data_IF_273349181341
#
_entry.id   IF_273349181341
#
_cell.length_a   1.000
_cell.length_b   1.000
_cell.length_c   1.000
_cell.angle_alpha   90.00
_cell.angle_beta   90.00
_cell.angle_gamma   90.00
#
_symmetry.space_group_name_H-M   'P 1'
#
loop_
_entity.id
_entity.type
_entity.pdbx_description
1 polymer ?
#
# COMPACT_ATOMS: atom_id res chain seq x y z
N UNK A 1 -10.13 4.81 -10.29
CA UNK A 1 -10.08 4.11 -11.68
C UNK A 1 -10.49 4.16 -12.72
N UNK A 2 -10.48 5.58 -13.01
CA UNK A 2 -11.23 6.33 -14.69
C UNK A 2 -9.44 6.10 -15.67
N UNK A 3 -8.46 6.57 -14.80
CA UNK A 3 -6.69 6.44 -15.37
C UNK A 3 -6.40 5.18 -15.94
N UNK A 4 -6.57 4.10 -15.45
CA UNK A 4 -6.14 2.98 -16.17
C UNK A 4 -7.15 2.10 -17.54
N UNK A 5 -8.43 2.64 -17.52
CA UNK A 5 -8.91 2.17 -18.91
C UNK A 5 -8.77 3.64 -20.19
N UNK A 6 -8.41 4.68 -19.41
CA UNK A 6 -8.04 5.61 -20.22
C UNK A 6 -6.68 4.93 -21.18
N UNK A 7 -5.66 5.19 -20.30
CA UNK A 7 -4.29 4.21 -20.41
C UNK A 7 -4.64 3.04 -21.49
N UNK A 8 -5.42 2.29 -21.32
CA UNK A 8 -5.39 1.06 -21.85
C UNK A 8 -6.03 1.32 -23.26
N UNK A 9 -6.96 2.18 -23.18
CA UNK A 9 -7.94 2.77 -24.46
C UNK A 9 -6.97 3.46 -25.26
N UNK A 10 -5.79 4.31 -24.68
CA UNK A 10 -5.03 5.15 -25.84
C UNK A 10 -3.38 4.02 -26.07
N UNK A 11 -3.52 3.04 -25.23
CA UNK A 11 -2.77 1.99 -25.76
C UNK A 11 -3.02 1.28 -27.09
N UNK A 12 -4.26 1.14 -27.16
CA UNK A 12 -5.12 0.30 -28.15
C UNK A 12 -5.03 1.03 -29.53
N UNK A 13 -5.37 2.77 -28.92
CA UNK A 13 -5.21 3.50 -30.47
C UNK A 13 -4.04 3.60 -30.61
N UNK A 14 -3.17 3.35 -29.99
CA UNK A 14 -1.81 3.57 -31.06
C UNK A 14 -1.36 1.89 -31.26
N UNK A 15 -2.02 0.96 -31.52
CA UNK A 15 -2.15 -0.17 -31.48
C UNK A 15 -1.26 -1.05 -30.93
N UNK A 16 -0.60 -0.70 -30.14
CA UNK A 16 -0.27 -2.06 -28.65
C UNK A 16 -0.95 -2.74 -28.47
N UNK A 17 -0.45 -4.17 -28.90
CA UNK A 17 -0.90 -5.55 -28.53
C UNK A 17 -0.81 -5.89 -27.01
N UNK A 18 -2.13 -6.02 -26.32
CA UNK A 18 -2.17 -6.12 -24.88
C UNK A 18 -2.69 -7.73 -24.76
N UNK A 19 -1.74 -8.88 -24.25
CA UNK A 19 -2.02 -9.95 -23.88
C UNK A 19 -2.56 -10.40 -22.86
N UNK A 20 -3.63 -10.24 -22.59
CA UNK A 20 -4.20 -11.09 -21.12
C UNK A 20 -3.62 -12.48 -20.80
N UNK A 21 -4.26 -12.90 -19.95
CA UNK A 21 -3.50 -14.35 -19.32
C UNK A 21 -2.45 -14.70 -20.42
N UNK A 22 -1.42 -14.12 -20.31
CA UNK A 22 0.01 -14.29 -20.52
C UNK A 22 0.94 -14.00 -19.28
N UNK A 23 1.04 -15.06 -18.95
CA UNK A 23 1.84 -14.59 -17.73
C UNK A 23 3.64 -15.15 -18.32
N UNK A 24 4.74 -14.14 -17.74
CA UNK A 24 6.23 -14.18 -18.54
C UNK A 24 6.63 -14.98 -17.18
N UNK A 25 7.32 -16.36 -17.79
CA UNK A 25 7.52 -17.25 -16.54
C UNK A 25 9.26 -17.05 -16.57
N UNK A 26 9.66 -16.97 -17.69
CA UNK A 26 11.51 -17.23 -17.61
C UNK A 26 11.46 -15.65 -18.46
N UNK A 27 12.70 -15.35 -18.47
CA UNK A 27 13.19 -14.03 -18.89
C UNK A 27 15.18 -14.10 -19.17
N UNK A 28 15.34 -14.83 -20.13
CA UNK A 28 16.75 -15.20 -20.48
C UNK A 28 17.35 -13.72 -21.63
N UNK A 29 18.44 -13.75 -21.70
CA UNK A 29 19.31 -13.38 -23.07
C UNK A 29 19.50 -14.42 -24.00
N UNK A 30 18.68 -13.53 -25.39
CA UNK A 30 18.98 -14.66 -26.63
C UNK A 30 20.77 -15.08 -26.85
N UNK A 31 20.89 -15.44 -27.25
CA UNK A 31 22.22 -15.81 -28.00
C UNK A 31 22.84 -14.77 -29.16
N UNK A 32 21.80 -13.86 -29.62
CA UNK A 32 22.23 -12.42 -30.48
C UNK A 32 21.94 -11.51 -28.67
N UNK A 33 21.19 -10.16 -29.73
CA UNK A 33 20.55 -9.15 -29.53
C UNK A 33 19.11 -9.69 -29.06
N UNK A 34 19.19 -8.88 -27.43
CA UNK A 34 17.82 -8.81 -27.08
C UNK A 34 17.50 -10.18 -25.72
N UNK A 35 16.18 -10.08 -25.94
CA UNK A 35 15.73 -11.24 -24.67
C UNK A 35 14.75 -12.42 -25.51
N UNK A 36 15.01 -13.72 -24.63
CA UNK A 36 13.93 -14.37 -24.74
C UNK A 36 12.80 -14.93 -23.54
N UNK A 37 11.42 -14.49 -23.84
CA UNK A 37 10.65 -14.51 -23.13
C UNK A 37 9.77 -15.73 -23.15
N UNK A 38 9.98 -16.93 -22.44
CA UNK A 38 9.33 -17.85 -22.52
C UNK A 38 7.86 -17.50 -21.42
N UNK A 39 6.68 -17.71 -21.77
CA UNK A 39 5.43 -17.30 -21.38
C UNK A 39 4.38 -18.75 -21.17
N UNK A 40 3.61 -18.47 -20.23
CA UNK A 40 2.04 -19.38 -20.44
C UNK A 40 1.19 -18.60 -20.65
N UNK A 41 0.88 -18.39 -22.18
CA UNK A 41 -0.80 -17.85 -22.15
C UNK A 41 -1.74 -18.66 -22.43
N UNK A 42 -2.83 -19.04 -20.91
CA UNK A 42 -4.15 -19.60 -21.03
C UNK A 42 -3.89 -20.89 -20.96
N UNK A 43 -2.45 -21.11 -20.42
CA UNK A 43 -2.19 -22.81 -19.83
C UNK A 43 -1.04 -23.29 -21.14
N UNK A 44 -0.96 -22.88 -21.80
CA UNK A 44 0.05 -23.49 -23.18
C UNK A 44 1.49 -22.13 -23.26
N UNK A 45 2.35 -23.43 -23.56
CA UNK A 45 3.76 -22.33 -23.73
C UNK A 45 3.87 -21.34 -24.63
N UNK A 46 4.04 -20.71 -24.70
CA UNK A 46 4.27 -19.69 -25.86
C UNK A 46 5.91 -18.76 -25.86
N UNK A 47 6.05 -18.55 -26.99
CA UNK A 47 8.04 -17.82 -26.48
C UNK A 47 7.96 -16.59 -27.32
N UNK A 48 8.25 -15.46 -27.24
CA UNK A 48 8.13 -13.95 -27.87
C UNK A 48 9.87 -13.51 -27.83
N UNK A 49 10.34 -12.63 -28.33
CA UNK A 49 11.53 -12.72 -28.85
C UNK A 49 11.53 -10.41 -28.58
N UNK A 50 12.48 -10.22 -28.12
CA UNK A 50 12.20 -8.72 -28.30
C UNK A 50 13.74 -8.12 -27.75
N UNK A 51 13.90 -6.73 -28.42
CA UNK A 51 15.46 -6.38 -28.47
C UNK A 51 15.60 -5.75 -26.75
N UNK A 52 13.92 -5.40 -26.31
CA UNK A 52 14.50 -4.27 -24.79
C UNK A 52 13.17 -4.77 -24.09
N UNK A 53 12.97 -5.11 -22.97
CA UNK A 53 11.99 -5.56 -21.78
C UNK A 53 11.69 -4.49 -20.67
N UNK A 54 10.58 -4.05 -20.25
CA UNK A 54 10.24 -3.33 -19.18
C UNK A 54 9.85 -3.95 -18.19
N UNK A 55 10.14 -4.09 -17.20
CA UNK A 55 9.32 -4.62 -15.82
C UNK A 55 8.70 -3.87 -15.47
N UNK A 56 7.41 -3.82 -15.33
CA UNK A 56 6.48 -3.03 -14.66
C UNK A 56 5.30 -4.09 -14.15
N UNK A 57 5.49 -4.95 -13.39
CA UNK A 57 4.90 -5.95 -12.64
C UNK A 57 4.69 -5.90 -11.22
N UNK A 58 4.52 -4.36 -10.63
CA UNK A 58 4.24 -4.57 -9.16
C UNK A 58 5.11 -4.47 -8.56
N UNK A 59 5.15 -4.85 -6.95
CA UNK A 59 5.38 -5.29 -6.34
C UNK A 59 5.40 -6.47 -5.22
N UNK A 60 5.86 -6.63 -3.83
CA UNK A 60 5.93 -8.33 -3.80
C UNK A 60 4.99 -7.80 -2.40
N UNK A 61 4.02 -7.49 -2.79
CA UNK A 61 2.79 -7.04 -0.92
C UNK A 61 2.47 -8.55 -0.64
N UNK A 62 2.21 -9.42 -1.85
CA UNK A 62 1.01 -10.40 -1.60
C UNK A 62 2.09 -11.63 -0.99
N UNK A 63 3.78 -11.41 -1.49
CA UNK A 63 4.56 -12.58 -1.57
C UNK A 63 4.98 -12.69 0.49
N UNK A 64 3.92 -13.57 1.05
CA UNK A 64 3.87 -13.67 2.67
C UNK A 64 4.93 -13.77 3.27
N UNK A 65 5.99 -15.28 2.70
CA UNK A 65 7.46 -15.46 3.01
C UNK A 65 8.21 -13.98 3.10
N UNK A 66 8.33 -13.09 1.73
CA UNK A 66 9.44 -12.28 1.57
C UNK A 66 8.90 -11.22 2.73
N UNK A 67 7.77 -10.50 2.92
CA UNK A 67 7.49 -9.99 4.06
C UNK A 67 7.95 -10.11 5.00
N UNK A 68 7.79 -11.55 5.88
CA UNK A 68 8.18 -11.60 6.96
C UNK A 68 9.50 -11.58 6.79
N UNK A 69 10.21 -11.85 6.21
CA UNK A 69 11.80 -12.20 6.19
C UNK A 69 12.23 -10.11 6.62
N UNK A 70 11.56 -9.16 5.57
CA UNK A 70 11.28 -8.00 5.89
C UNK A 70 11.16 -6.88 7.69
N UNK A 71 9.88 -7.98 8.27
CA UNK A 71 9.44 -7.79 9.29
C UNK A 71 8.61 -8.64 9.76
N UNK A 72 9.67 -9.98 10.64
CA UNK A 72 9.28 -10.72 11.68
C UNK A 72 8.47 -10.42 12.81
N UNK A 73 7.36 -9.07 12.91
CA UNK A 73 6.13 -8.51 13.31
C UNK A 73 4.94 -9.06 12.52
N UNK A 74 5.22 -9.48 11.04
CA UNK A 74 4.29 -9.98 10.21
C UNK A 74 3.92 -11.48 10.37
N UNK A 75 2.85 -11.55 9.85
CA UNK A 75 2.29 -12.88 9.95
C UNK A 75 1.31 -12.89 8.49
N UNK A 76 0.88 -14.41 8.41
CA UNK A 76 0.12 -14.56 6.89
C UNK A 76 -1.28 -14.26 7.35
N UNK A 77 -2.20 -13.57 8.64
CA UNK A 77 -3.40 -13.29 8.76
C UNK A 77 -3.51 -11.77 8.81
N UNK A 78 -2.42 -10.99 8.24
CA UNK A 78 -1.87 -9.48 7.62
C UNK A 78 -2.22 -9.78 6.08
N UNK A 79 -3.18 -9.07 5.71
CA UNK A 79 -3.80 -8.98 4.33
C UNK A 79 -2.81 -7.82 3.59
N UNK A 80 -3.22 -7.80 2.30
CA UNK A 80 -2.62 -6.66 1.16
C UNK A 80 -3.76 -5.56 1.65
N UNK A 81 -3.84 -3.99 1.49
CA UNK A 81 -4.85 -3.46 1.07
C UNK A 81 -5.54 -3.35 -0.21
N UNK A 82 -4.59 -4.00 -1.38
CA UNK A 82 -5.52 -4.29 -2.47
C UNK A 82 -6.29 -5.81 -2.14
N UNK A 83 -6.39 -6.39 -1.33
CA UNK A 83 -7.38 -7.60 -1.38
C UNK A 83 -7.57 -7.83 0.94
N UNK A 84 -7.96 -6.45 1.13
CA UNK A 84 -8.18 -6.49 2.43
C UNK A 84 -9.28 -7.71 3.29
N UNK A 85 -9.69 -8.38 2.30
CA UNK A 85 -10.98 -9.13 2.76
C UNK A 85 -10.17 -10.74 2.24
N UNK A 86 -9.70 -10.59 1.16
CA UNK A 86 -9.18 -11.99 0.47
C UNK A 86 -10.17 -12.37 -0.39
N UNK A 87 -10.99 -11.67 -0.76
CA UNK A 87 -12.85 -11.46 -1.91
C UNK A 87 -11.79 -11.69 -2.93
N UNK A 88 -10.45 -11.24 -3.73
CA UNK A 88 -9.96 -10.71 -4.76
C UNK A 88 -8.35 -11.88 -5.16
N UNK A 89 -7.94 -12.00 -6.03
CA UNK A 89 -6.58 -12.34 -6.22
C UNK A 89 -5.70 -11.27 -6.33
N UNK A 90 -4.68 -11.80 -5.67
CA UNK A 90 -3.48 -10.33 -5.59
C UNK A 90 -2.41 -11.29 -5.88
N UNK A 91 -1.74 -10.38 -7.29
CA UNK A 91 -0.32 -10.86 -8.27
C UNK A 91 0.73 -10.17 -7.30
N UNK A 92 0.92 -9.51 -6.47
CA UNK A 92 1.86 -8.74 -6.44
C UNK A 92 2.88 -9.64 -5.26
N UNK A 93 3.57 -10.66 -6.39
CA UNK A 93 4.33 -11.43 -5.85
C UNK A 93 5.63 -11.33 -5.80
N UNK A 94 6.18 -9.96 -6.53
CA UNK A 94 7.26 -10.38 -7.00
C UNK A 94 8.25 -10.67 -8.09
N UNK A 95 7.20 -11.53 -8.82
CA UNK A 95 7.70 -12.25 -9.75
C UNK A 95 8.49 -11.63 -11.00
N UNK A 96 8.52 -10.33 -11.32
CA UNK A 96 9.27 -9.43 -11.98
C UNK A 96 10.30 -8.67 -11.47
N UNK A 97 10.73 -9.39 -10.04
CA UNK A 97 12.25 -8.88 -9.22
C UNK A 97 13.01 -10.50 -9.53
N UNK A 98 12.15 -11.53 -9.79
CA UNK A 98 12.94 -12.82 -9.77
C UNK A 98 13.43 -12.83 -11.36
N UNK A 99 12.47 -12.22 -12.21
CA UNK A 99 12.73 -12.27 -13.67
C UNK A 99 14.19 -11.33 -14.10
N UNK A 100 13.92 -10.07 -13.24
CA UNK A 100 15.56 -9.19 -13.16
C UNK A 100 16.62 -9.71 -12.30
N UNK A 101 16.54 -10.37 -11.53
CA UNK A 101 17.73 -11.73 -10.58
C UNK A 101 18.68 -12.19 -11.55
N UNK A 102 17.31 -12.84 -12.55
CA UNK A 102 18.15 -13.74 -13.44
C UNK A 102 18.71 -13.41 -14.18
N UNK A 103 18.55 -11.87 -14.83
CA UNK A 103 19.29 -12.10 -15.70
C UNK A 103 20.59 -11.11 -14.92
N UNK A 104 21.24 -10.95 -13.45
CA UNK A 104 22.07 -10.56 -13.13
C UNK A 104 21.50 -8.91 -12.32
N UNK A 105 20.33 -8.82 -12.23
CA UNK A 105 20.00 -7.29 -11.59
C UNK A 105 19.70 -7.33 -10.37
N UNK A 106 20.32 -6.15 -9.65
CA UNK A 106 20.25 -6.08 -8.07
C UNK A 106 18.95 -5.38 -7.48
N UNK A 107 18.87 -5.95 -6.34
CA UNK A 107 17.78 -5.15 -5.82
C UNK A 107 17.95 -4.66 -4.61
N UNK A 108 16.85 -3.43 -4.43
CA UNK A 108 17.74 -3.03 -3.35
C UNK A 108 17.08 -3.57 -2.34
N UNK A 109 17.89 -3.51 -0.81
CA UNK A 109 17.60 -3.92 0.56
C UNK A 109 17.96 -2.56 1.61
N UNK A 110 17.03 -3.00 2.62
CA UNK A 110 16.62 -2.17 4.17
C UNK A 110 15.67 -0.63 4.14
N UNK A 111 15.13 -0.47 3.16
CA UNK A 111 13.87 0.37 2.67
C UNK A 111 12.86 -0.17 3.59
N UNK A 112 12.28 -1.63 3.07
CA UNK A 112 11.22 -2.51 3.75
C UNK A 112 9.79 -2.22 3.17
N UNK A 113 8.60 -2.48 3.98
CA UNK A 113 7.52 -1.86 3.81
C UNK A 113 6.60 -0.79 4.26
N UNK A 114 5.97 -0.46 2.98
CA UNK A 114 4.66 0.70 3.58
C UNK A 114 3.57 -0.01 4.53
N UNK A 115 3.37 -0.12 5.75
CA UNK A 115 1.77 -0.66 6.24
C UNK A 115 0.71 0.81 6.04
N UNK A 116 -0.25 0.54 6.16
CA UNK A 116 -1.59 1.23 6.58
C UNK A 116 -3.20 0.90 7.01
N UNK A 117 -3.80 1.60 7.76
CA UNK A 117 -4.73 1.17 8.35
C UNK A 117 -6.13 2.11 7.81
N UNK A 118 -6.33 1.28 6.68
CA UNK A 118 -7.61 1.62 5.67
C UNK A 118 -8.47 0.94 5.05
N UNK A 119 -8.62 -0.62 5.59
CA UNK A 119 -9.33 -1.74 5.55
C UNK A 119 -10.70 -1.66 6.34
N UNK A 120 -10.85 -1.42 7.48
CA UNK A 120 -11.50 -1.14 8.30
C UNK A 120 -12.34 -0.32 8.93
N UNK A 121 -12.22 0.51 9.95
CA UNK A 121 -13.49 1.45 10.90
C UNK A 121 -12.90 2.93 9.84
N UNK A 122 -11.62 3.03 9.44
CA UNK A 122 -11.26 4.50 9.12
C UNK A 122 -11.87 4.87 8.39
N UNK A 123 -12.45 6.16 8.18
CA UNK A 123 -13.50 7.43 7.42
C UNK A 123 -12.83 8.08 7.02
N UNK A 124 -11.70 8.98 7.46
CA UNK A 124 -10.73 10.07 7.02
C UNK A 124 -9.66 9.99 6.29
N UNK A 125 -9.74 10.93 5.79
CA UNK A 125 -8.52 11.40 4.39
C UNK A 125 -7.50 12.19 5.40
N UNK A 126 -7.10 12.64 6.58
CA UNK A 126 -6.89 13.26 6.73
C UNK A 126 -6.87 13.15 8.34
N UNK A 127 -5.70 13.61 9.62
CA UNK A 127 -5.48 13.43 10.79
C UNK A 127 -5.93 14.55 12.05
N UNK A 128 -6.43 14.17 13.08
CA UNK A 128 -6.62 15.11 13.90
C UNK A 128 -8.05 15.33 14.39
N UNK A 129 -8.71 14.31 13.67
CA UNK A 129 -10.42 14.03 13.78
C UNK A 129 -10.60 12.69 13.89
N UNK A 130 -9.95 11.90 14.45
CA UNK A 130 -10.26 10.41 14.57
C UNK A 130 -9.34 9.77 15.85
N UNK A 131 -9.80 9.34 16.36
CA UNK A 131 -8.82 8.60 17.58
C UNK A 131 -9.03 7.47 17.98
N UNK A 132 -7.92 6.81 17.88
CA UNK A 132 -7.62 5.32 18.01
C UNK A 132 -7.56 4.72 19.68
N UNK A 133 -8.16 3.79 19.57
CA UNK A 133 -8.28 3.26 20.99
C UNK A 133 -8.35 1.43 20.80
N UNK A 134 -7.60 0.79 21.76
CA UNK A 134 -7.35 -0.58 22.03
C UNK A 134 -8.75 -1.13 22.41
N UNK A 135 -8.42 -2.30 22.95
CA UNK A 135 -9.84 -3.15 23.11
C UNK A 135 -10.16 -3.08 24.89
N UNK A 136 -9.20 -2.21 25.56
CA UNK A 136 -9.74 -1.62 26.66
C UNK A 136 -9.85 -0.26 26.62
N UNK A 137 -10.47 0.40 25.40
CA UNK A 137 -11.14 1.52 25.73
C UNK A 137 -9.54 2.70 25.32
N UNK A 138 -8.57 2.45 25.65
CA UNK A 138 -7.46 3.45 25.98
C UNK A 138 -6.61 3.91 24.44
N UNK A 139 -6.35 4.79 24.48
CA UNK A 139 -5.50 4.71 23.47
C UNK A 139 -3.88 4.54 23.69
N UNK A 140 -3.07 4.57 22.51
CA UNK A 140 -1.99 3.75 22.58
C UNK A 140 -1.04 4.34 21.52
N UNK A 141 -1.38 5.40 20.98
CA UNK A 141 -0.81 5.87 19.35
C UNK A 141 -0.93 7.30 19.71
N UNK A 142 0.07 8.51 19.09
CA UNK A 142 -0.50 9.34 18.11
C UNK A 142 -1.15 9.49 16.63
N UNK A 143 -2.07 9.44 16.38
CA UNK A 143 -3.16 8.89 15.29
C UNK A 143 -2.45 9.98 14.10
N UNK A 144 -1.50 11.04 14.03
CA UNK A 144 -0.73 11.96 13.70
C UNK A 144 0.82 11.63 13.55
N UNK A 145 0.94 10.49 13.96
CA UNK A 145 2.35 10.63 13.74
C UNK A 145 2.51 9.99 12.55
N UNK A 146 3.86 9.80 12.27
CA UNK A 146 4.48 9.19 10.32
C UNK A 146 4.20 7.59 10.51
N UNK A 147 4.05 7.31 9.81
CA UNK A 147 3.35 5.86 9.45
C UNK A 147 4.30 4.53 9.67
N UNK A 148 5.15 5.01 9.72
CA UNK A 148 5.85 3.54 10.29
C UNK A 148 5.66 3.81 11.63
N UNK A 149 5.87 4.77 12.58
CA UNK A 149 5.61 5.28 14.28
C UNK A 149 4.11 4.61 14.59
N UNK A 150 3.09 4.84 13.58
CA UNK A 150 1.43 4.52 13.85
C UNK A 150 1.76 2.69 13.35
N UNK A 151 2.06 2.83 12.22
CA UNK A 151 2.33 0.79 12.02
C UNK A 151 2.93 -0.18 13.06
N UNK A 152 4.36 0.61 13.71
CA UNK A 152 4.85 0.22 15.03
C UNK A 152 4.03 -0.53 16.15
N UNK A 153 3.46 0.79 16.47
CA UNK A 153 2.13 0.64 17.41
C UNK A 153 1.21 -0.04 17.62
N UNK A 154 0.75 -0.12 16.24
CA UNK A 154 -0.57 -1.35 15.68
C UNK A 154 0.13 -2.44 15.65
N UNK A 155 0.89 -2.95 15.37
CA UNK A 155 1.91 -3.99 15.14
C UNK A 155 2.48 -4.60 16.80
N UNK A 156 1.83 -3.40 17.28
CA UNK A 156 2.51 -4.37 18.98
C UNK A 156 0.95 -4.67 19.77
N UNK A 157 0.18 -4.41 19.21
CA UNK A 157 -1.13 -4.70 20.06
C UNK A 157 -1.25 -6.35 19.95
N UNK A 158 -1.70 -6.78 20.47
CA UNK A 158 -1.58 -8.46 20.61
C UNK A 158 -2.60 -9.01 19.50
N UNK A 159 -3.64 -8.44 19.11
CA UNK A 159 -4.42 -8.92 17.92
C UNK A 159 -4.18 -8.02 17.12
N UNK A 160 -3.68 -6.80 16.84
CA UNK A 160 -2.92 -5.67 15.70
C UNK A 160 -3.95 -5.24 15.07
N UNK A 161 -4.93 -4.80 16.58
CA UNK A 161 -6.44 -4.65 15.61
C UNK A 161 -6.84 -3.41 16.78
N UNK A 162 -7.67 -2.63 16.54
CA UNK A 162 -7.91 -1.37 17.29
C UNK A 162 -9.00 -0.85 16.57
N UNK A 163 -9.76 0.08 17.63
CA UNK A 163 -10.91 0.97 17.38
C UNK A 163 -10.44 2.55 16.27
N UNK A 164 -10.93 2.76 15.61
CA UNK A 164 -11.12 4.28 15.02
C UNK A 164 -12.42 4.90 15.57
N UNK A 165 -12.32 6.02 15.71
CA UNK A 165 -13.56 6.46 16.88
C UNK A 165 -13.69 8.39 15.67
N UNK A 166 -14.50 8.66 15.37
CA UNK A 166 -14.52 9.67 14.99
C UNK A 166 -16.52 10.09 15.13
N UNK A 167 -16.43 11.72 14.88
CA UNK A 167 -18.09 12.38 15.00
C UNK A 167 -18.54 12.61 13.89
N UNK A 168 -19.72 13.69 14.16
CA UNK A 168 -20.78 14.42 13.05
C UNK A 168 -20.13 15.07 12.34
N UNK A 169 -19.29 15.87 13.27
CA UNK A 169 -18.37 17.24 12.53
C UNK A 169 -17.59 16.84 11.29
N UNK A 170 -16.89 15.80 11.41
CA UNK A 170 -15.62 15.41 10.72
C UNK A 170 -15.90 15.18 9.43
N UNK A 171 -15.45 15.50 8.41
CA UNK A 171 -15.21 15.12 6.82
C UNK A 171 -15.04 13.80 6.15
N UNK A 172 -16.02 12.84 6.25
CA UNK A 172 -16.20 11.59 5.99
C UNK A 172 -15.95 11.58 4.38
N UNK A 173 -14.97 10.27 4.08
CA UNK A 173 -14.51 10.11 2.64
C UNK A 173 -15.80 8.94 2.09
N UNK A 174 -15.63 8.78 0.95
CA UNK A 174 -16.44 8.39 0.13
C UNK A 174 -16.79 6.95 0.77
N UNK A 175 -15.96 6.22 1.67
CA UNK A 175 -16.02 4.76 2.18
C UNK A 175 -17.20 4.71 3.02
N UNK A 176 -17.67 6.05 3.85
CA UNK A 176 -18.75 5.99 4.66
C UNK A 176 -20.12 5.31 4.18
N UNK A 177 -20.41 5.63 3.54
CA UNK A 177 -22.10 4.69 2.71
C UNK A 177 -21.78 3.45 2.59
N UNK A 178 -20.79 2.52 1.99
CA UNK A 178 -20.53 1.06 1.75
C UNK A 178 -20.16 0.84 3.19
N UNK A 179 -19.53 1.87 3.87
CA UNK A 179 -18.66 0.97 5.49
C UNK A 179 -20.03 0.85 6.40
N UNK A 180 -21.46 1.79 6.39
CA UNK A 180 -22.45 1.46 7.13
C UNK A 180 -23.23 0.55 6.97
N UNK A 181 -23.68 0.75 5.31
CA UNK A 181 -24.23 -0.58 4.74
C UNK A 181 -23.69 -2.23 5.07
N UNK A 182 -22.33 -2.27 4.80
CA UNK A 182 -21.63 -3.89 5.34
C UNK A 182 -21.29 -3.45 6.60
N UNK A 183 -21.55 -3.05 7.64
CA UNK A 183 -21.43 -3.09 9.09
C UNK A 183 -20.39 -3.03 9.82
N UNK A 184 -19.15 -2.52 8.99
CA UNK A 184 -17.72 -2.12 8.99
C UNK A 184 -17.75 -1.01 10.07
N UNK A 185 -18.48 0.18 9.80
CA UNK A 185 -18.72 1.20 10.78
C UNK A 185 -20.28 1.36 10.72
N UNK A 186 -20.14 1.54 12.15
CA UNK A 186 -21.02 1.71 12.87
C UNK A 186 -21.52 3.47 13.80
N UNK A 187 -22.56 3.70 13.87
CA UNK A 187 -22.93 4.71 14.35
C UNK A 187 -23.70 5.02 15.71
N UNK A 188 -23.45 5.46 17.18
CA UNK A 188 -23.82 5.34 18.05
C UNK A 188 -24.40 6.69 18.42
N UNK A 189 -25.36 6.85 19.34
CA UNK A 189 -25.87 8.70 19.73
C UNK A 189 -24.91 8.94 20.62
N UNK A 190 -24.44 8.13 21.45
CA UNK A 190 -23.87 8.60 22.63
C UNK A 190 -22.53 7.84 23.31
N UNK A 191 -21.83 7.49 23.71
CA UNK A 191 -20.22 7.79 23.75
C UNK A 191 -20.93 6.11 25.09
N UNK A 192 -21.40 5.99 25.63
CA UNK A 192 -21.83 5.05 26.72
C UNK A 192 -22.87 4.06 25.26
N UNK A 193 -23.37 4.08 24.88
CA UNK A 193 -23.99 2.90 23.42
C UNK A 193 -23.18 2.59 22.85
N UNK A 194 -22.01 3.54 22.02
CA UNK A 194 -21.03 2.99 21.23
C UNK A 194 -19.84 2.28 22.55
N UNK A 195 -19.49 2.52 23.67
CA UNK A 195 -18.96 1.76 24.65
C UNK A 195 -19.02 0.33 24.77
N UNK A 196 -20.85 -0.45 25.04
CA UNK A 196 -21.53 -1.15 24.92
C UNK A 196 -21.20 -2.00 23.90
N UNK A 197 -21.61 -1.51 22.53
CA UNK A 197 -21.51 -2.15 21.68
C UNK A 197 -20.06 -1.92 21.19
N UNK A 198 -18.76 -2.13 21.48
CA UNK A 198 -17.23 -2.28 21.23
C UNK A 198 -16.85 -2.98 21.73
N UNK A 199 -17.59 -3.38 23.49
CA UNK A 199 -17.52 -4.36 24.34
C UNK A 199 -16.43 -3.41 25.35
N UNK A 200 -16.46 -2.52 25.45
CA UNK A 200 -15.85 -1.28 26.09
C UNK A 200 -16.53 -1.03 27.61
N UNK A 201 -15.43 -0.76 28.70
CA UNK A 201 -16.40 -0.59 29.32
C UNK A 201 -17.23 1.06 28.95
N UNK A 202 -17.92 1.23 29.45
CA UNK A 202 -18.19 2.93 29.24
C UNK A 202 -17.55 3.97 29.68
N UNK A 203 -17.31 3.89 30.86
CA UNK A 203 -16.51 4.78 32.31
C UNK A 203 -15.19 4.94 31.69
N UNK A 204 -14.75 3.96 31.19
CA UNK A 204 -13.06 4.24 30.60
C UNK A 204 -13.10 4.95 29.18
N UNK A 205 -14.12 4.77 28.08
CA UNK A 205 -13.99 5.10 26.60
C UNK A 205 -14.55 6.56 27.45
N UNK A 206 -15.57 7.07 27.98
CA UNK A 206 -15.73 8.04 28.41
C UNK A 206 -14.37 9.09 28.84
N UNK A 207 -13.99 8.47 29.75
CA UNK A 207 -12.32 9.28 30.01
C UNK A 207 -11.59 9.21 29.02
N UNK A 208 -11.44 8.50 27.95
CA UNK A 208 -10.82 8.35 27.09
C UNK A 208 -10.77 9.58 26.14
N UNK A 209 -12.35 9.49 26.20
CA UNK A 209 -12.40 10.65 25.02
C UNK A 209 -12.58 11.77 25.81
N UNK A 210 -12.74 12.12 27.02
CA UNK A 210 -12.53 13.52 27.48
C UNK A 210 -11.45 13.88 27.62
N UNK A 211 -10.07 12.83 27.55
CA UNK A 211 -9.04 13.04 28.18
C UNK A 211 -8.40 13.53 26.63
N UNK A 212 -8.49 13.27 25.59
CA UNK A 212 -8.13 13.73 24.01
C UNK A 212 -8.80 14.99 23.70
N UNK A 213 -9.96 15.54 24.23
CA UNK A 213 -11.49 16.44 24.13
C UNK A 213 -10.31 17.50 24.91
N UNK A 214 -10.09 17.32 26.02
CA UNK A 214 -8.88 18.13 26.88
C UNK A 214 -7.70 18.82 25.88
N UNK A 215 -6.94 17.74 25.65
CA UNK A 215 -5.57 17.86 24.65
C UNK A 215 -6.17 18.55 23.66
N UNK A 216 -7.22 18.24 22.87
CA UNK A 216 -7.65 18.88 21.10
C UNK A 216 -8.11 20.66 21.67
N UNK A 217 -8.61 20.27 22.88
CA UNK A 217 -8.52 22.18 23.52
C UNK A 217 -7.68 22.68 23.76
N UNK A 218 -6.41 22.17 24.36
CA UNK A 218 -5.10 22.34 24.82
C UNK A 218 -3.86 22.91 23.58
N UNK A 219 -4.71 22.05 22.25
CA UNK A 219 -3.80 21.76 20.80
C UNK A 219 -2.47 20.91 21.89
N UNK A 220 -2.42 20.27 22.37
CA UNK A 220 -0.97 19.33 22.53
C UNK A 220 -1.71 18.10 23.93
N UNK A 221 -1.09 17.69 23.39
CA UNK A 221 -1.48 15.93 24.17
C UNK A 221 -0.45 15.50 24.58
N UNK A 222 0.54 15.52 25.70
CA UNK A 222 1.41 14.90 26.65
C UNK A 222 1.75 13.59 26.68
N UNK A 223 1.08 12.83 26.81
CA UNK A 223 0.49 11.44 26.67
C UNK A 223 1.59 10.69 25.05
N UNK A 224 1.11 11.34 23.94
CA UNK A 224 1.34 10.86 22.76
C UNK A 224 2.18 11.72 22.45
N UNK A 225 2.60 13.01 22.71
CA UNK A 225 3.36 14.13 21.80
C UNK A 225 2.59 14.83 20.55
N UNK A 226 1.39 14.15 20.44
CA UNK A 226 0.42 14.94 19.78
C UNK A 226 -0.29 16.24 19.77
N UNK A 227 -0.38 17.48 18.72
CA UNK A 227 -0.39 18.28 18.41
C UNK A 227 -0.78 18.83 17.27
N UNK A 228 -1.49 17.90 16.05
CA UNK A 228 -2.59 17.84 15.37
C UNK A 228 -3.57 17.75 15.70
N UNK A 229 -4.18 18.71 15.94
CA UNK A 229 -6.13 18.69 15.96
C UNK A 229 -6.62 19.06 15.04
N UNK A 230 -7.95 18.95 14.66
CA UNK A 230 -8.86 19.85 13.93
C UNK A 230 -10.27 20.09 14.76
N UNK A 231 -10.52 19.05 15.50
CA UNK A 231 -11.61 19.35 16.36
C UNK A 231 -11.50 18.31 17.45
N UNK A 232 -12.95 18.48 18.58
CA UNK A 232 -12.92 17.83 19.58
C UNK A 232 -13.63 15.96 18.66
N UNK A 233 -14.03 15.52 19.54
CA UNK A 233 -14.78 14.04 19.52
C UNK A 233 -15.90 14.20 20.57
N UNK A 234 -16.64 15.28 20.12
CA UNK A 234 -18.02 15.64 20.50
C UNK A 234 -19.51 15.32 20.25
N UNK A 235 -19.63 15.51 18.78
CA UNK A 235 -20.78 15.67 18.33
C UNK A 235 -21.16 14.43 17.83
N UNK A 236 -22.12 14.12 18.02
CA UNK A 236 -23.30 12.94 17.44
C UNK A 236 -23.87 13.23 16.33
N UNK A 237 -24.06 11.54 15.43
CA UNK A 237 -23.72 10.16 16.22
C UNK A 237 -22.49 10.34 15.99
N UNK A 238 -21.27 9.41 16.59
CA UNK A 238 -20.41 8.84 16.83
C UNK A 238 -20.58 7.89 15.91
N UNK A 239 -19.12 7.78 14.54
CA UNK A 239 -19.05 6.76 14.08
C UNK A 239 -17.29 5.99 13.95
N UNK A 240 -17.77 4.83 14.20
CA UNK A 240 -16.78 4.08 15.07
C UNK A 240 -16.74 2.24 14.49
N UNK A 241 -15.32 1.50 13.87
CA UNK A 241 -15.64 0.78 13.46
C UNK A 241 -14.05 -0.15 13.94
N UNK A 242 -13.89 -1.64 13.50
CA UNK A 242 -12.92 -2.26 13.54
C UNK A 242 -11.61 -1.76 12.81
N UNK A 243 -10.64 -1.40 12.81
CA UNK A 243 -9.90 -1.20 12.05
C UNK A 243 -8.30 -2.22 12.72
N UNK A 244 -7.12 -2.47 11.09
CA UNK A 244 -6.02 -3.29 10.91
C UNK A 244 -5.14 -2.69 10.75
N UNK A 245 -3.93 -3.39 10.53
CA UNK A 245 -3.04 -3.39 9.79
C UNK A 245 -2.83 -3.55 8.40
N UNK A 246 -2.58 -3.18 7.12
CA UNK A 246 -2.76 -4.17 6.04
C UNK A 246 -0.89 -3.62 5.50
N UNK A 247 -0.96 -4.84 4.90
CA UNK A 247 0.66 -4.35 3.80
C UNK A 247 0.24 -3.95 2.26
N UNK A 248 0.93 -2.66 2.27
CA UNK A 248 0.53 -1.59 0.96
C UNK A 248 1.46 -1.45 0.22
N UNK A 249 2.60 -1.21 0.39
CA UNK A 249 3.37 -1.24 -0.82
C UNK A 249 4.66 -1.75 -0.27
N UNK A 250 5.50 -2.30 -1.26
CA UNK A 250 6.85 -2.43 -1.10
C UNK A 250 7.94 -1.94 -1.33
N UNK A 251 8.82 -0.63 -0.39
CA UNK A 251 9.96 0.31 -0.75
C UNK A 251 11.57 -0.32 -1.52
N UNK A 252 11.86 -1.52 -0.86
CA UNK A 252 12.41 -2.57 -1.88
C UNK A 252 12.23 -3.00 -3.53
N UNK A 253 13.13 -3.14 -4.02
CA UNK A 253 12.77 -3.24 -5.54
C UNK A 253 13.73 -3.27 -6.49
N UNK A 254 13.89 -3.75 -7.49
CA UNK A 254 14.90 -3.59 -8.49
C UNK A 254 15.59 -2.44 -8.79
N UNK A 255 16.78 -2.11 -8.45
CA UNK A 255 17.68 -1.32 -8.60
C UNK A 255 17.86 -0.79 -10.31
N UNK A 256 17.42 0.60 -10.11
CA UNK A 256 17.60 1.22 -11.59
C UNK A 256 18.22 2.43 -11.12
N UNK A 257 18.69 3.08 -12.73
CA UNK A 257 19.28 4.60 -12.56
C UNK A 257 18.05 5.74 -13.21
N UNK A 258 18.24 6.67 -12.64
CA UNK A 258 17.89 7.69 -13.32
C UNK A 258 16.94 7.71 -14.88
N UNK A 259 17.41 6.63 -15.89
CA UNK A 259 16.68 6.78 -17.01
C UNK A 259 15.83 4.97 -17.36
N UNK A 260 15.73 4.60 -15.62
CA UNK A 260 15.48 3.48 -15.56
C UNK A 260 15.27 2.15 -16.27
N UNK A 261 16.84 2.08 -16.33
CA UNK A 261 17.79 0.93 -16.78
C UNK A 261 18.01 0.23 -15.33
N UNK A 262 17.66 -1.38 -15.22
CA UNK A 262 17.87 -1.80 -14.43
C UNK A 262 19.76 -2.33 -14.45
N UNK A 263 19.98 -2.27 -12.80
CA UNK A 263 21.49 -2.13 -12.93
C UNK A 263 21.85 -3.28 -11.94
N UNK A 264 23.28 -3.96 -12.78
CA UNK A 264 23.85 -5.31 -12.18
C UNK A 264 24.27 -4.77 -11.03
N UNK A 265 24.77 -5.72 -10.23
CA UNK A 265 25.16 -6.04 -9.04
C UNK A 265 26.52 -5.24 -8.47
N UNK A 266 27.20 -4.79 -9.60
CA UNK A 266 28.23 -3.40 -9.67
C UNK A 266 28.14 -2.76 -10.47
N UNK A 267 26.40 -2.23 -10.72
CA UNK A 267 26.39 -1.25 -11.13
C UNK A 267 26.08 -0.80 -12.18
N UNK A 268 26.35 -1.90 -13.27
CA UNK A 268 26.19 -1.41 -14.63
C UNK A 268 25.08 -1.67 -15.21
N UNK A 269 24.47 -0.75 -15.67
CA UNK A 269 23.26 -0.98 -16.81
C UNK A 269 23.29 -2.53 -18.18
N UNK A 270 21.88 -3.17 -17.63
CA UNK A 270 22.23 -4.10 -18.11
C UNK A 270 21.02 -4.02 -19.19
N UNK A 271 21.94 -4.02 -20.69
CA UNK A 271 21.77 -3.05 -22.11
C UNK A 271 20.20 -3.84 -22.17
N UNK A 272 19.47 -3.11 -22.34
CA UNK A 272 17.56 -3.56 -23.02
C UNK A 272 16.85 -3.42 -21.77
N UNK A 273 17.26 -3.55 -20.76
CA UNK A 273 16.52 -4.06 -19.55
C UNK A 273 16.10 -2.66 -18.76
N UNK A 274 14.72 -2.58 -19.03
CA UNK A 274 14.03 -1.50 -17.56
C UNK A 274 13.50 -1.61 -16.90
N UNK A 275 13.48 -0.92 -15.66
CA UNK A 275 11.82 -1.20 -14.65
C UNK A 275 11.08 -0.36 -14.42
N UNK A 276 10.10 -0.22 -14.03
CA UNK A 276 9.21 0.90 -13.71
C UNK A 276 8.36 0.51 -12.76
N UNK A 277 7.41 2.10 -11.84
CA UNK A 277 6.60 1.66 -11.39
C UNK A 277 7.26 1.05 -9.77
N UNK A 278 6.46 0.08 -8.90
CA UNK A 278 6.29 -0.37 -7.33
C UNK A 278 7.62 -1.48 -7.34
N UNK A 279 8.34 -2.20 -8.84
CA UNK A 279 8.72 -3.16 -8.45
C UNK A 279 10.18 -2.02 -8.65
N UNK A 280 10.17 -1.22 -8.96
CA UNK A 280 11.43 -0.41 -8.63
C UNK A 280 11.80 -0.01 -7.01
N UNK A 281 12.89 -0.41 -6.71
CA UNK A 281 12.99 -0.46 -5.46
C UNK A 281 13.86 1.35 -5.23
N UNK A 282 13.75 1.96 -3.71
CA UNK A 282 14.54 3.13 -3.64
C UNK A 282 14.04 4.52 -3.49
N UNK A 283 12.81 4.17 -4.48
CA UNK A 283 12.59 5.63 -5.20
C UNK A 283 11.78 6.25 -4.02
N UNK A 284 11.59 5.46 -2.56
CA UNK A 284 10.76 6.42 -1.60
C UNK A 284 11.48 6.52 -0.11
N UNK A 285 13.13 6.33 -0.61
CA UNK A 285 13.23 6.01 0.90
C UNK A 285 11.97 4.84 1.73
N UNK A 286 12.53 4.99 3.10
CA UNK A 286 11.89 4.24 3.93
C UNK A 286 10.36 4.42 4.11
N UNK A 287 9.49 5.93 3.65
CA UNK A 287 8.23 6.29 3.71
C UNK A 287 7.78 6.72 2.80
N UNK A 288 6.70 6.33 1.84
CA UNK A 288 5.96 6.80 0.42
C UNK A 288 4.69 7.74 1.14
N UNK A 289 5.16 9.13 0.41
CA UNK A 289 4.17 9.54 0.75
C UNK A 289 2.81 8.95 0.15
N UNK A 290 1.73 10.34 0.43
CA UNK A 290 0.75 9.85 0.04
C UNK A 290 0.74 10.01 -1.69
N UNK A 291 -0.31 9.24 -2.70
CA UNK A 291 -0.31 9.88 -4.33
C UNK A 291 0.82 9.58 -4.86
N UNK A 292 2.06 9.30 -4.35
CA UNK A 292 3.29 9.18 -5.02
C UNK A 292 3.42 8.15 -5.96
N UNK A 293 2.61 7.20 -5.56
CA UNK A 293 2.59 5.80 -5.97
C UNK A 293 2.21 6.12 -7.52
N UNK A 294 0.98 6.31 -7.75
CA UNK A 294 0.68 6.75 -8.84
C UNK A 294 1.68 7.98 -9.93
N UNK A 295 2.53 8.40 -9.24
CA UNK A 295 3.27 9.72 -10.14
C UNK A 295 4.34 8.68 -10.47
N UNK A 296 4.43 7.41 -9.87
CA UNK A 296 6.19 6.87 -9.78
C UNK A 296 5.79 6.32 -11.05
N UNK A 297 4.82 5.39 -11.21
CA UNK A 297 4.23 4.73 -12.08
C UNK A 297 4.42 5.31 -13.55
N UNK A 298 3.53 6.57 -13.85
CA UNK A 298 3.90 7.23 -14.80
C UNK A 298 5.00 7.81 -15.31
N UNK A 299 5.59 8.11 -14.12
CA UNK A 299 6.61 9.26 -14.78
C UNK A 299 7.71 8.30 -14.98
N UNK A 300 8.18 7.09 -14.02
CA UNK A 300 9.16 5.67 -14.59
C UNK A 300 8.62 4.95 -16.09
N UNK A 301 6.65 4.83 -16.06
CA UNK A 301 6.55 4.43 -17.42
C UNK A 301 7.09 4.64 -18.51
N UNK A 302 6.97 6.41 -18.19
CA UNK A 302 7.56 7.46 -19.80
C UNK A 302 8.96 7.54 -19.58
N UNK A 303 9.63 7.13 -19.03
CA UNK A 303 10.74 7.24 -18.92
C UNK A 303 11.57 5.57 -19.31
N UNK A 304 11.39 4.41 -19.08
CA UNK A 304 11.60 3.38 -19.53
C UNK A 304 10.97 2.87 -20.83
N UNK A 305 9.66 3.74 -21.27
CA UNK A 305 9.27 3.65 -22.75
C UNK A 305 9.86 4.56 -23.57
N UNK A 306 10.65 5.84 -23.21
CA UNK A 306 11.26 6.96 -24.04
C UNK A 306 12.83 5.97 -24.36
N UNK A 307 13.55 5.65 -23.38
CA UNK A 307 14.81 5.13 -23.44
C UNK A 307 14.93 4.11 -24.61
N UNK A 308 13.97 3.38 -24.90
CA UNK A 308 14.06 2.59 -25.67
C UNK A 308 14.05 2.64 -26.99
N UNK A 309 15.28 2.55 -27.72
CA UNK A 309 15.09 2.67 -29.38
C UNK A 309 14.26 2.02 -30.13
N UNK A 310 13.04 2.03 -29.92
CA UNK A 310 11.94 1.04 -30.42
C UNK A 310 11.25 1.40 -32.13
N UNK A 311 12.78 1.22 -32.50
CA UNK A 311 12.51 0.51 -33.68
C UNK A 311 10.78 0.13 -34.22
N UNK A 312 10.18 1.31 -34.86
CA UNK A 312 8.94 0.71 -35.75
C UNK A 312 9.28 -0.23 -36.65
N UNK A 313 9.28 -1.82 -36.09
CA UNK A 313 9.68 -2.24 -37.68
C UNK A 313 8.49 -2.78 -37.77
#
# INVERSE_FOLDING_TARGET
>A
RNYILALAKHARELGVTIRLNTEVVELRRSVGRGFELNCRQSGEAVEFMSEAVVIATGGFTANVPARMKIDGRLSADIHTSANPYVLLWDGADGDGIRLAQALGGAVTEGFGLQLLPIGGGRVLDYAGADLYVNDEGRRFVNEAAPRRELASAILALPDKRFWVITDQQSRKNATLGPKLLNGIVKKSPDIRSMAREMGIRPDVLERTIADYNRAADAKFDPEFGKSVFTQRISEPPFYWGRERIYVHTTLDGIRTDHQARVLDRSGRPIDGLFAAGETVGGVFGKDRLGGMGLTNCIVMGRMAGGCGRWRKV
#
